data_IF_223429282672
#
_entry.id   IF_223429282672
#
_cell.length_a   1.000
_cell.length_b   1.000
_cell.length_c   1.000
_cell.angle_alpha   90.00
_cell.angle_beta   90.00
_cell.angle_gamma   90.00
#
_symmetry.space_group_name_H-M   'P 1'
#
loop_
_entity.id
_entity.type
_entity.pdbx_description
1 polymer ?
#
# COMPACT_ATOMS: atom_id res chain seq x y z
N UNK A 1 36.06 1.45 12.67
CA UNK A 1 34.77 0.36 12.28
C UNK A 1 33.97 1.21 13.08
N UNK A 2 32.83 1.85 11.85
CA UNK A 2 31.74 2.47 12.31
C UNK A 2 31.05 2.92 11.21
N UNK A 3 31.62 3.12 10.40
CA UNK A 3 30.15 4.22 9.50
C UNK A 3 29.50 2.91 8.20
N UNK A 4 30.17 1.54 8.27
CA UNK A 4 29.36 0.61 7.39
C UNK A 4 27.86 0.38 8.55
N UNK A 5 28.12 0.23 10.31
CA UNK A 5 27.78 -0.28 10.81
C UNK A 5 27.01 0.22 11.06
N UNK A 6 26.54 1.65 10.91
CA UNK A 6 25.57 3.22 11.54
C UNK A 6 24.89 3.16 10.19
N UNK A 7 24.76 3.05 9.25
CA UNK A 7 24.36 2.83 7.28
C UNK A 7 23.60 1.36 7.64
N UNK A 8 23.52 0.30 8.23
CA UNK A 8 23.41 -0.98 8.46
C UNK A 8 21.87 -0.64 9.54
N UNK A 9 22.41 0.02 10.51
CA UNK A 9 21.74 0.18 11.77
C UNK A 9 20.65 1.06 10.89
N UNK A 10 20.73 2.37 10.44
CA UNK A 10 19.59 3.05 9.53
C UNK A 10 19.27 2.44 9.12
N UNK A 11 19.54 1.62 7.78
CA UNK A 11 18.45 0.42 6.85
C UNK A 11 17.44 -0.02 7.68
N UNK A 12 18.31 -0.84 8.64
CA UNK A 12 17.07 -1.81 9.52
C UNK A 12 15.93 -0.93 10.48
N UNK A 13 16.68 0.51 10.98
CA UNK A 13 15.59 1.08 11.25
C UNK A 13 14.37 1.51 10.06
N UNK A 14 14.86 2.01 9.02
CA UNK A 14 13.76 2.62 8.22
C UNK A 14 13.08 1.68 7.32
N UNK A 15 13.66 0.11 6.73
CA UNK A 15 12.62 -0.90 6.92
C UNK A 15 11.74 -1.60 8.08
N UNK A 16 12.26 -1.00 8.96
CA UNK A 16 11.17 -1.31 10.50
C UNK A 16 9.92 -0.47 10.30
N UNK A 17 10.44 0.63 10.33
CA UNK A 17 9.77 1.85 10.30
C UNK A 17 8.80 2.56 9.47
N UNK A 18 9.09 2.07 8.13
CA UNK A 18 8.67 2.00 6.98
C UNK A 18 8.12 0.88 6.32
N UNK A 19 7.90 -0.36 6.85
CA UNK A 19 7.49 -1.88 6.75
C UNK A 19 6.44 -1.96 7.28
N UNK A 20 5.34 -1.40 7.63
CA UNK A 20 3.90 -1.32 7.53
C UNK A 20 3.17 -0.72 6.46
N UNK A 21 4.40 0.67 5.90
CA UNK A 21 3.69 1.38 4.68
C UNK A 21 4.26 0.36 3.80
N UNK A 22 5.43 -0.46 3.75
CA UNK A 22 5.15 -0.97 2.11
C UNK A 22 4.51 -2.46 1.97
N UNK A 23 3.86 -2.89 3.07
CA UNK A 23 2.63 -3.70 3.52
C UNK A 23 1.26 -3.53 3.33
N UNK A 24 0.94 -2.35 3.87
CA UNK A 24 -0.49 -1.46 4.14
C UNK A 24 -0.77 -1.10 2.79
N UNK A 25 -1.42 -2.27 2.10
CA UNK A 25 -2.56 -1.76 1.07
C UNK A 25 -3.03 -0.58 1.05
N UNK A 26 -3.78 -0.20 1.96
CA UNK A 26 -4.59 1.39 2.35
C UNK A 26 -3.69 2.73 2.21
N UNK A 27 -2.39 2.25 2.79
CA UNK A 27 -1.48 3.28 3.43
C UNK A 27 -1.22 4.49 2.52
N UNK A 28 -0.98 4.16 1.07
CA UNK A 28 -0.84 4.85 -0.02
C UNK A 28 -1.90 5.65 -0.51
N UNK A 29 -3.13 4.98 -0.53
CA UNK A 29 -4.45 5.30 -1.28
C UNK A 29 -4.92 6.44 -1.11
N UNK A 30 -5.45 7.22 -2.01
CA UNK A 30 -5.87 8.68 -2.20
C UNK A 30 -7.26 8.31 -0.92
N UNK A 31 -7.59 9.41 -0.08
CA UNK A 31 -8.25 9.64 0.99
C UNK A 31 -9.76 9.51 0.11
N UNK A 32 -10.17 10.09 -0.89
CA UNK A 32 -11.23 9.55 -2.15
C UNK A 32 -11.69 8.11 -2.29
N UNK A 33 -10.31 7.10 -2.51
CA UNK A 33 -10.98 5.89 -2.63
C UNK A 33 -11.48 5.32 -1.08
N UNK A 34 -10.78 6.08 -0.29
CA UNK A 34 -11.40 5.35 0.86
C UNK A 34 -12.69 5.18 1.40
N UNK A 35 -13.03 6.55 0.58
CA UNK A 35 -14.70 6.92 0.81
C UNK A 35 -15.33 6.78 -0.19
N UNK A 36 -15.06 6.02 -1.36
CA UNK A 36 -15.59 5.85 -2.44
C UNK A 36 -16.50 4.08 -2.15
N UNK A 37 -15.01 3.27 -1.38
CA UNK A 37 -15.40 2.20 -0.58
C UNK A 37 -16.48 2.04 0.73
N UNK A 38 -16.64 2.90 1.22
CA UNK A 38 -17.40 3.14 2.38
C UNK A 38 -18.70 3.11 1.69
N UNK A 39 -19.01 4.23 0.92
CA UNK A 39 -20.23 4.14 -0.19
C UNK A 39 -20.63 2.84 -0.70
N UNK A 40 -19.85 1.85 -0.67
CA UNK A 40 -20.04 0.51 -1.82
C UNK A 40 -20.66 -0.36 -0.41
N UNK A 41 -20.03 0.26 0.68
CA UNK A 41 -20.44 -1.25 1.66
C UNK A 41 -22.04 -1.33 2.32
N UNK A 42 -22.97 -0.72 1.94
CA UNK A 42 -24.66 -0.84 1.98
C UNK A 42 -25.05 -1.87 1.64
N UNK A 43 -24.25 -2.28 0.13
CA UNK A 43 -24.69 -3.11 -0.77
C UNK A 43 -24.17 -4.33 -0.15
N UNK A 44 -23.32 -4.27 0.40
CA UNK A 44 -22.27 -5.69 0.97
C UNK A 44 -23.22 -6.31 1.96
N UNK A 45 -22.99 -7.37 2.31
CA UNK A 45 -23.27 -8.17 3.78
C UNK A 45 -22.59 -7.96 4.69
N UNK A 46 -23.50 -7.19 6.22
CA UNK A 46 -22.68 -6.82 7.13
C UNK A 46 -21.15 -8.13 7.56
N UNK A 47 -21.38 -8.96 7.37
CA UNK A 47 -20.65 -9.74 7.87
C UNK A 47 -19.34 -10.14 7.20
N UNK A 48 -19.59 -9.35 5.78
CA UNK A 48 -18.88 -9.44 4.76
C UNK A 48 -17.98 -8.11 4.23
N UNK A 49 -18.48 -7.06 4.87
CA UNK A 49 -18.24 -5.86 4.72
C UNK A 49 -16.05 -5.81 4.74
N UNK A 50 -15.98 -6.28 5.74
CA UNK A 50 -14.64 -5.84 6.43
C UNK A 50 -13.56 -6.47 5.14
N UNK A 51 -13.78 -7.75 4.73
CA UNK A 51 -13.50 -8.87 3.84
C UNK A 51 -13.33 -8.11 2.29
N UNK A 52 -14.62 -7.59 1.84
CA UNK A 52 -14.95 -6.83 0.53
C UNK A 52 -13.85 -5.71 0.56
N UNK A 53 -14.29 -5.06 1.65
CA UNK A 53 -12.93 -3.47 2.14
C UNK A 53 -11.45 -4.03 1.40
N UNK A 54 -11.22 -4.93 2.57
CA UNK A 54 -9.92 -5.47 2.25
C UNK A 54 -9.09 -5.61 0.76
N UNK A 55 -9.96 -6.89 0.47
CA UNK A 55 -10.13 -6.91 -1.24
C UNK A 55 -9.90 -5.70 -2.17
N UNK A 56 -10.89 -4.99 -1.72
CA UNK A 56 -10.59 -3.41 -2.95
C UNK A 56 -9.35 -3.06 -2.90
N UNK A 57 -9.13 -2.73 -1.50
CA UNK A 57 -8.27 -1.98 -1.18
C UNK A 57 -6.59 -2.42 -1.60
N UNK A 58 -6.80 -4.08 -1.52
CA UNK A 58 -5.63 -4.52 -2.30
C UNK A 58 -5.56 -4.39 -3.86
N UNK A 59 -6.89 -4.88 -4.35
CA UNK A 59 -6.77 -5.12 -6.00
C UNK A 59 -6.15 -3.00 -6.34
N UNK A 60 -6.72 -2.56 -5.76
CA UNK A 60 -6.09 -0.87 -6.57
C UNK A 60 -5.09 -0.74 -6.05
N UNK A 61 -4.63 -1.20 -4.85
CA UNK A 61 -2.86 -1.01 -4.28
C UNK A 61 -2.07 -1.81 -5.76
N UNK A 62 -1.92 -3.23 -5.53
CA UNK A 62 -1.90 -3.93 -6.84
C UNK A 62 -1.48 -3.20 -8.08
N UNK A 63 -2.84 -2.54 -8.70
CA UNK A 63 -2.89 -1.98 -10.32
C UNK A 63 -2.20 -0.41 -10.07
N UNK A 64 -2.09 -0.06 -9.12
CA UNK A 64 -1.24 0.90 -8.31
C UNK A 64 0.39 0.90 -8.73
N UNK A 65 0.50 -0.26 -8.45
CA UNK A 65 1.99 -0.71 -8.58
C UNK A 65 2.67 -1.22 -9.64
N UNK A 66 2.00 -1.72 -10.43
CA UNK A 66 1.60 -2.08 -11.67
C UNK A 66 1.54 -1.29 -13.30
N UNK A 67 0.83 -0.37 -13.06
CA UNK A 67 1.04 1.11 -13.62
C UNK A 67 1.81 1.88 -13.37
N UNK A 68 2.72 2.05 -11.83
CA UNK A 68 4.18 2.78 -11.65
C UNK A 68 5.43 1.75 -12.10
N UNK A 69 5.32 0.75 -12.21
CA UNK A 69 6.09 -0.10 -13.01
C UNK A 69 6.20 -0.09 -14.43
N UNK A 70 4.79 -0.36 -15.13
CA UNK A 70 4.74 -0.17 -16.52
C UNK A 70 5.21 1.24 -17.53
N UNK A 71 5.23 2.86 -16.75
CA UNK A 71 6.08 3.82 -16.73
C UNK A 71 7.21 4.20 -16.55
N UNK A 72 7.99 3.36 -16.01
CA UNK A 72 9.86 3.64 -15.67
C UNK A 72 10.35 2.72 -17.11
N UNK A 73 9.47 1.87 -17.79
CA UNK A 73 9.83 0.93 -19.16
C UNK A 73 9.62 1.42 -20.40
N UNK A 74 9.97 3.06 -20.52
CA UNK A 74 9.67 3.75 -21.49
C UNK A 74 11.61 4.53 -21.98
N UNK A 75 12.05 3.83 -22.49
CA UNK A 75 13.72 4.19 -22.97
C UNK A 75 13.46 5.20 -24.37
N UNK A 76 13.83 6.84 -23.84
CA UNK A 76 14.26 7.65 -24.83
C UNK A 76 15.73 7.08 -25.58
#
# INVERSE_FOLDING_TARGET
MGFLSDLDKKLTDNVYEHGSQLTDSAADLPQTVGELVERLMPFVQPEARETVKAQILGLIHEYRVERSGAEQDHPD
#
